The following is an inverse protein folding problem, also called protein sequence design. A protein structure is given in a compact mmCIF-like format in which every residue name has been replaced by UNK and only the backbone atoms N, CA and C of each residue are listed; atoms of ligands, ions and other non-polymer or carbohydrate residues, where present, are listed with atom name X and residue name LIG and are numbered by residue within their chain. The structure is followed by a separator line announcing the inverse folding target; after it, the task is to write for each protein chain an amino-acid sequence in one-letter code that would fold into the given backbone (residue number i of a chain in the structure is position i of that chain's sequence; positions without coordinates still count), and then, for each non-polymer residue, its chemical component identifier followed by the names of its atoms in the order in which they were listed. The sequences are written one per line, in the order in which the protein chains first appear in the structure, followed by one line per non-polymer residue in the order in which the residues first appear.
data_IF_325189530776
#
_entry.id   IF_325189530776
#
_cell.length_a   1.000
_cell.length_b   1.000
_cell.length_c   1.000
_cell.angle_alpha   90.00
_cell.angle_beta   90.00
_cell.angle_gamma   90.00
#
_symmetry.space_group_name_H-M   'P 1'
#
loop_
_entity.id
_entity.type
_entity.pdbx_description
1 polymer ?
#
# COMPACT_ATOMS: atom_id res chain seq x y z
N UNK A 1 12.83 8.56 -68.29
CA UNK A 1 13.88 8.59 -67.10
C UNK A 1 13.97 9.35 -66.16
N UNK A 2 12.74 8.91 -65.32
CA UNK A 2 12.45 7.75 -64.09
C UNK A 2 13.23 8.55 -62.92
N UNK A 3 12.05 9.27 -61.95
CA UNK A 3 12.64 9.87 -60.59
C UNK A 3 12.13 8.60 -59.71
N UNK A 4 13.40 8.32 -58.89
CA UNK A 4 12.79 7.12 -58.07
C UNK A 4 12.24 7.36 -56.69
N UNK A 5 11.44 6.51 -56.50
CA UNK A 5 10.99 6.54 -55.19
C UNK A 5 11.63 5.83 -54.42
N UNK A 6 11.56 6.38 -53.09
CA UNK A 6 12.11 5.98 -51.68
C UNK A 6 11.17 5.65 -51.02
N UNK A 7 11.00 4.32 -50.61
CA UNK A 7 10.47 3.49 -50.07
C UNK A 7 10.86 3.00 -48.52
N UNK A 8 10.67 3.66 -47.83
CA UNK A 8 11.01 3.38 -46.20
C UNK A 8 10.23 1.69 -46.08
N UNK A 9 11.30 0.76 -45.94
CA UNK A 9 10.74 -0.22 -45.27
C UNK A 9 10.71 -0.49 -43.38
N UNK A 10 9.46 0.05 -43.18
CA UNK A 10 9.65 -0.13 -41.68
C UNK A 10 9.06 -1.76 -41.44
N UNK A 11 9.92 -2.48 -40.73
CA UNK A 11 9.97 -3.96 -40.86
C UNK A 11 9.57 -3.69 -39.20
N UNK A 12 8.47 -4.11 -39.10
CA UNK A 12 7.76 -3.98 -37.37
C UNK A 12 8.12 -5.23 -37.18
N UNK A 13 9.07 -5.41 -35.84
CA UNK A 13 9.17 -6.74 -34.38
C UNK A 13 8.23 -6.05 -34.30
N UNK A 14 7.23 -6.71 -33.98
CA UNK A 14 5.99 -7.62 -33.07
C UNK A 14 7.34 -7.90 -32.16
N UNK A 15 7.57 -7.49 -30.87
CA UNK A 15 7.99 -8.04 -30.13
C UNK A 15 7.00 -8.70 -28.75
N UNK A 16 6.98 -9.96 -29.16
CA UNK A 16 6.15 -10.44 -27.87
C UNK A 16 6.21 -10.34 -26.72
N UNK A 17 6.33 -8.90 -25.95
CA UNK A 17 6.28 -9.58 -24.33
C UNK A 17 5.91 -10.51 -23.61
N UNK A 18 6.74 -11.38 -23.49
CA UNK A 18 6.21 -12.46 -22.37
C UNK A 18 5.60 -11.85 -21.16
N UNK A 19 4.59 -11.92 -20.79
CA UNK A 19 4.42 -11.31 -19.61
C UNK A 19 4.95 -12.20 -18.24
N UNK A 20 5.84 -13.17 -18.80
CA UNK A 20 5.73 -14.64 -17.30
C UNK A 20 6.93 -14.31 -17.09
N UNK A 21 7.55 -13.60 -16.25
CA UNK A 21 8.68 -13.11 -15.52
C UNK A 21 8.67 -12.06 -14.65
N UNK A 22 7.54 -11.50 -14.17
CA UNK A 22 7.45 -10.45 -13.88
C UNK A 22 6.79 -11.13 -12.58
N UNK A 23 6.39 -12.47 -12.09
CA UNK A 23 5.57 -12.89 -10.92
C UNK A 23 6.59 -13.09 -9.92
N UNK A 24 7.91 -12.99 -9.71
CA UNK A 24 8.39 -13.56 -8.60
C UNK A 24 9.21 -12.29 -7.57
N UNK A 25 9.28 -10.76 -8.27
CA UNK A 25 10.11 -10.19 -7.43
C UNK A 25 8.97 -8.62 -7.12
N UNK A 26 7.36 -9.38 -7.27
CA UNK A 26 6.96 -7.87 -6.48
C UNK A 26 5.95 -8.36 -5.50
N UNK A 27 6.49 -8.98 -4.53
CA UNK A 27 6.80 -9.33 -3.21
C UNK A 27 7.01 -8.74 -2.16
N UNK A 28 8.17 -8.09 -2.75
CA UNK A 28 9.02 -7.08 -1.71
C UNK A 28 8.70 -5.81 -1.55
N UNK A 29 7.32 -5.88 -2.52
CA UNK A 29 7.20 -4.04 -2.41
C UNK A 29 5.72 -4.34 -1.45
N UNK A 30 5.94 -3.58 -0.91
CA UNK A 30 4.77 -2.85 0.00
C UNK A 30 3.66 -2.10 -1.11
N UNK A 31 2.41 -2.98 -0.84
CA UNK A 31 1.02 -1.99 -2.35
C UNK A 31 -0.03 -1.70 -0.73
N UNK A 32 -0.55 -0.51 -0.70
CA UNK A 32 -1.31 0.07 -0.27
C UNK A 32 -2.68 0.16 -1.75
N UNK A 33 -3.88 -0.29 -1.03
CA UNK A 33 -5.05 0.15 -1.45
C UNK A 33 -5.98 1.38 -1.16
N UNK A 34 -6.22 2.92 -1.15
CA UNK A 34 -6.73 3.47 -0.30
C UNK A 34 -8.55 3.88 -1.10
N UNK A 35 -9.66 3.06 0.19
CA UNK A 35 -10.87 4.05 -0.74
C UNK A 35 -11.72 4.64 0.37
N UNK A 36 -11.47 5.70 -0.20
CA UNK A 36 -12.34 7.70 0.45
C UNK A 36 -13.64 6.90 1.29
N UNK A 37 -14.08 7.14 2.08
CA UNK A 37 -15.54 6.86 2.35
C UNK A 37 -15.81 8.40 3.00
N UNK A 38 -17.40 8.72 3.50
CA UNK A 38 -17.61 9.65 3.30
C UNK A 38 -17.29 10.53 4.97
N UNK A 39 -16.43 10.00 6.02
CA UNK A 39 -16.12 10.15 7.00
C UNK A 39 -14.65 9.76 7.19
N UNK A 40 -13.47 9.73 6.06
CA UNK A 40 -12.22 8.99 6.22
C UNK A 40 -11.53 8.32 5.13
N UNK A 41 -10.58 7.65 5.60
CA UNK A 41 -10.05 6.77 4.29
C UNK A 41 -10.22 5.37 4.92
N UNK A 42 -10.38 3.86 4.48
CA UNK A 42 -9.92 2.87 4.35
C UNK A 42 -9.08 2.46 3.99
N UNK A 43 -7.73 1.70 4.32
CA UNK A 43 -6.90 2.03 4.00
C UNK A 43 -5.99 0.15 4.36
N UNK A 44 -6.01 -0.46 2.85
CA UNK A 44 -5.79 -1.99 3.09
C UNK A 44 -4.08 -1.98 2.62
N UNK A 45 -3.41 -2.38 3.64
CA UNK A 45 -1.97 -3.04 3.20
C UNK A 45 -1.35 -4.41 2.70
N UNK A 46 -0.88 -4.52 1.74
CA UNK A 46 -0.52 -5.91 1.33
C UNK A 46 1.24 -5.96 1.24
N UNK A 47 1.66 -7.25 2.02
CA UNK A 47 2.79 -7.10 1.54
C UNK A 47 3.67 -9.11 2.37
N UNK A 48 4.44 -8.85 2.02
CA UNK A 48 4.99 -10.15 2.59
C UNK A 48 5.60 -10.29 3.90
N UNK A 49 5.28 -10.55 4.55
CA UNK A 49 5.47 -11.10 6.37
C UNK A 49 6.88 -11.70 6.47
N UNK A 50 7.81 -11.33 7.35
CA UNK A 50 9.02 -11.83 7.46
C UNK A 50 9.49 -12.90 7.94
N UNK A 51 10.47 -13.99 7.41
CA UNK A 51 10.78 -15.31 7.39
C UNK A 51 10.58 -15.98 8.49
N UNK A 52 11.02 -15.35 9.18
CA UNK A 52 10.68 -16.03 11.02
C UNK A 52 9.18 -16.25 11.28
N UNK A 53 8.59 -15.74 10.55
CA UNK A 53 6.85 -15.71 11.10
C UNK A 53 6.32 -14.23 12.13
N UNK A 54 7.48 -13.51 12.01
CA UNK A 54 7.19 -12.32 12.82
C UNK A 54 6.99 -11.39 12.08
N UNK A 55 6.40 -9.80 12.24
CA UNK A 55 6.77 -8.83 11.17
C UNK A 55 6.17 -7.56 12.47
N UNK A 56 7.60 -6.87 12.51
CA UNK A 56 6.89 -5.58 13.15
C UNK A 56 6.60 -4.81 12.41
N UNK A 57 5.21 -3.95 12.55
CA UNK A 57 4.74 -2.89 11.54
C UNK A 57 4.86 -1.83 12.64
N UNK A 58 5.52 -0.70 12.26
CA UNK A 58 5.51 0.52 12.52
C UNK A 58 4.21 1.22 12.20
N UNK A 59 2.86 1.54 12.77
CA UNK A 59 2.23 2.71 12.08
C UNK A 59 2.54 3.78 12.10
N UNK A 60 1.92 4.48 10.78
CA UNK A 60 2.40 5.81 10.18
C UNK A 60 2.77 6.93 10.86
N UNK A 61 3.35 7.71 11.39
CA UNK A 61 3.77 8.91 12.30
C UNK A 61 3.39 9.97 11.69
N UNK A 62 2.96 10.33 10.00
CA UNK A 62 2.96 11.29 9.71
C UNK A 62 2.51 10.86 8.14
N UNK A 63 0.99 11.50 8.40
CA UNK A 63 0.27 11.59 6.72
C UNK A 63 -0.41 12.68 6.53
N UNK A 64 -0.17 13.64 5.41
CA UNK A 64 -1.08 14.63 4.85
C UNK A 64 -0.65 15.89 6.04
N UNK A 65 0.09 16.65 6.52
CA UNK A 65 0.09 17.66 7.25
C UNK A 65 0.25 16.81 8.89
N UNK A 66 -0.87 15.79 9.03
CA UNK A 66 -0.84 15.27 10.52
C UNK A 66 0.19 14.76 10.89
N UNK A 67 0.42 15.08 12.54
CA UNK A 67 1.33 14.15 13.08
C UNK A 67 0.94 13.28 14.41
N UNK A 68 1.34 11.78 14.43
CA UNK A 68 1.39 11.16 15.15
C UNK A 68 -0.18 10.20 14.80
N UNK A 69 0.07 10.36 13.70
CA UNK A 69 -1.75 9.62 12.87
C UNK A 69 -1.85 8.06 13.08
N UNK A 70 -0.77 7.66 13.98
CA UNK A 70 -0.93 6.50 14.39
C UNK A 70 -1.74 6.06 15.51
N UNK A 71 -2.48 7.40 16.17
CA UNK A 71 -3.31 7.71 17.27
C UNK A 71 -5.12 7.79 16.62
N UNK A 72 -4.60 7.94 15.50
CA UNK A 72 -5.86 7.97 14.71
C UNK A 72 -6.39 6.48 13.68
N UNK A 73 -5.04 5.81 13.43
CA UNK A 73 -5.60 4.64 13.23
C UNK A 73 -6.42 3.57 14.25
N UNK A 74 -7.80 3.26 13.52
CA UNK A 74 -8.86 2.46 14.15
C UNK A 74 -9.22 1.63 13.28
N UNK A 75 -10.15 0.39 14.08
CA UNK A 75 -9.96 -0.62 13.62
C UNK A 75 -9.02 -1.34 12.79
N UNK A 76 -7.73 -1.30 13.18
CA UNK A 76 -6.97 -2.21 12.93
C UNK A 76 -6.83 -3.82 12.89
N UNK A 77 -6.92 -4.10 11.41
CA UNK A 77 -7.30 -5.91 11.89
C UNK A 77 -6.29 -6.64 10.48
N UNK A 78 -6.33 -7.73 10.57
CA UNK A 78 -5.89 -8.77 9.85
C UNK A 78 -7.09 -9.12 8.56
N UNK A 79 -6.75 -9.10 7.34
CA UNK A 79 -7.31 -9.66 6.47
C UNK A 79 -7.39 -11.21 6.19
N UNK A 80 -6.10 -11.46 6.22
CA UNK A 80 -5.10 -12.94 6.21
C UNK A 80 -5.48 -13.62 7.33
N UNK A 81 -6.23 -14.71 6.96
CA UNK A 81 -6.31 -15.69 8.01
C UNK A 81 -5.16 -16.09 8.76
N UNK A 82 -5.27 -16.29 9.62
CA UNK A 82 -4.41 -17.22 10.79
C UNK A 82 -2.99 -15.97 11.26
N UNK A 83 -3.39 -14.84 11.03
CA UNK A 83 -2.33 -13.55 11.24
C UNK A 83 -2.91 -13.22 12.38
N UNK A 84 -2.40 -13.04 13.28
CA UNK A 84 -2.43 -12.30 14.60
C UNK A 84 -1.65 -11.22 15.22
N UNK A 85 -2.31 -9.97 15.35
CA UNK A 85 -1.92 -8.88 16.10
C UNK A 85 -1.85 -8.42 17.87
N UNK A 86 -0.65 -8.22 17.59
CA UNK A 86 -0.23 -7.71 18.97
C UNK A 86 0.34 -6.67 19.33
N UNK A 87 0.66 -5.92 20.53
CA UNK A 87 0.85 -4.74 21.06
C UNK A 87 2.36 -4.24 20.60
N UNK A 88 3.13 -3.85 20.00
CA UNK A 88 4.86 -3.81 20.20
C UNK A 88 5.07 -2.95 21.54
N UNK A 89 5.82 -2.74 21.22
CA UNK A 89 6.87 -1.60 22.70
C UNK A 89 6.35 -0.31 22.80
N UNK A 90 5.78 -0.12 21.71
CA UNK A 90 5.17 1.91 21.69
C UNK A 90 3.93 1.66 21.47
N UNK A 91 3.08 2.50 22.31
CA UNK A 91 1.52 2.44 21.34
C UNK A 91 1.46 2.88 19.67
N UNK A 92 2.73 2.68 18.94
CA UNK A 92 2.30 3.18 17.38
C UNK A 92 3.49 1.90 16.81
N UNK A 93 3.47 0.65 17.80
CA UNK A 93 3.91 -0.83 17.14
C UNK A 93 2.56 -1.42 17.38
N UNK A 94 3.04 -2.59 16.58
CA UNK A 94 2.39 -3.59 16.62
C UNK A 94 2.97 -4.74 15.90
N UNK A 95 3.03 -5.92 16.62
CA UNK A 95 3.33 -7.13 16.33
C UNK A 95 2.69 -8.05 15.39
N UNK A 96 3.24 -8.82 14.20
CA UNK A 96 2.26 -9.48 13.44
C UNK A 96 2.68 -10.85 13.77
N UNK A 97 2.04 -12.11 13.91
CA UNK A 97 2.11 -13.09 14.12
C UNK A 97 1.60 -13.88 13.10
N UNK A 98 2.49 -14.94 11.92
CA UNK A 98 1.95 -15.37 10.46
C UNK A 98 2.53 -16.52 10.14
N UNK A 99 2.61 -17.17 9.44
CA UNK A 99 3.20 -18.25 8.70
C UNK A 99 4.84 -17.33 8.28
N UNK A 100 5.56 -18.43 8.23
CA UNK A 100 6.91 -17.90 7.50
C UNK A 100 6.72 -17.70 6.18
N UNK A 101 7.03 -16.06 5.58
CA UNK A 101 7.01 -15.32 4.54
C UNK A 101 5.84 -15.56 3.63
N UNK A 102 4.84 -15.49 4.74
CA UNK A 102 3.25 -15.57 3.97
C UNK A 102 3.05 -14.08 3.60
N UNK A 103 1.96 -14.07 3.11
CA UNK A 103 1.29 -13.02 2.65
C UNK A 103 0.12 -12.22 3.54
N UNK A 104 0.48 -11.43 3.90
CA UNK A 104 0.01 -10.34 5.08
C UNK A 104 -0.87 -9.40 4.46
N UNK A 105 -2.12 -9.18 4.63
CA UNK A 105 -3.05 -8.33 4.36
C UNK A 105 -3.58 -7.80 5.68
N UNK A 106 -3.87 -6.15 5.72
CA UNK A 106 -4.12 -5.57 6.49
C UNK A 106 -5.10 -4.36 6.38
N UNK A 107 -5.93 -4.07 7.41
CA UNK A 107 -7.25 -2.89 6.89
C UNK A 107 -6.90 -2.30 8.28
N UNK A 108 -6.96 -1.19 8.06
CA UNK A 108 -7.25 0.34 9.27
C UNK A 108 -7.95 1.65 8.53
N UNK A 109 -8.60 2.09 9.53
CA UNK A 109 -9.49 3.31 8.80
C UNK A 109 -8.63 4.13 9.45
N UNK A 110 -8.64 5.27 8.80
CA UNK A 110 -8.24 6.66 8.97
C UNK A 110 -9.03 7.64 9.00
N UNK A 111 -9.97 8.10 10.17
CA UNK A 111 -11.15 9.19 9.79
C UNK A 111 -10.60 10.47 9.18
N UNK A 112 -11.68 10.89 9.24
CA UNK A 112 -11.34 12.36 8.13
C UNK A 112 -11.09 13.68 9.32
N UNK A 113 -9.93 14.32 8.77
CA UNK A 113 -9.38 15.20 9.50
C UNK A 113 -10.76 16.64 9.49
N UNK A 114 -11.29 16.87 10.60
CA UNK A 114 -12.35 17.74 10.38
C UNK A 114 -12.04 19.54 11.09
N UNK A 115 -10.41 19.03 11.01
CA UNK A 115 -9.83 20.37 11.55
C UNK A 115 -9.93 21.08 10.96
N UNK A 116 -9.66 20.92 9.88
CA UNK A 116 -9.53 22.06 8.52
C UNK A 116 -11.23 22.99 8.80
N UNK A 117 -12.15 22.74 8.72
CA UNK A 117 -12.86 23.69 9.14
C UNK A 117 -13.85 24.61 10.12
N UNK A 118 -12.86 23.89 11.15
CA UNK A 118 -12.91 24.88 12.39
C UNK A 118 -11.89 26.11 12.16
N UNK A 119 -10.83 26.43 11.25
CA UNK A 119 -10.46 27.76 10.88
C UNK A 119 -10.75 28.75 9.46
N UNK A 120 -12.68 28.86 9.76
CA UNK A 120 -13.18 30.20 8.91
C UNK A 120 -14.16 30.68 9.49
N UNK A 121 -14.06 31.33 10.69
CA UNK A 121 -14.65 32.10 11.15
C UNK A 121 -13.82 32.97 11.85
N UNK A 122 -13.55 33.99 11.32
CA UNK A 122 -13.00 35.36 11.84
C UNK A 122 -13.88 36.67 11.11
N UNK A 123 -14.96 37.23 11.18
CA UNK A 123 -15.53 38.37 11.15
C UNK A 123 -16.10 38.99 9.95
#
# INVERSE_FOLDING_TARGET
MLVGALFFFITSLASTISPHRAARFALDTLSYTLTVIPDGVVVEAVFRGEADGTTLLALPSQWASQRELWRDVRELASLSPDTRIEAGRSDAERILHHAAGALVRLSYRLPRDTTALSHNTYF
#
